data_IF_393691097251
#
_entry.id   IF_393691097251
#
_cell.length_a   1.000
_cell.length_b   1.000
_cell.length_c   1.000
_cell.angle_alpha   90.00
_cell.angle_beta   90.00
_cell.angle_gamma   90.00
#
_symmetry.space_group_name_H-M   'P 1'
#
loop_
_entity.id
_entity.type
_entity.pdbx_description
1 polymer ?
#
# COMPACT_ATOMS: atom_id res chain seq x y z
N UNK A 1 32.34 2.59 12.97
CA UNK A 1 31.56 1.59 13.30
C UNK A 1 31.18 1.63 12.10
N UNK A 2 30.40 0.36 11.57
CA UNK A 2 30.34 -0.10 10.68
C UNK A 2 28.60 -0.18 10.22
N UNK A 3 28.43 1.13 10.21
CA UNK A 3 26.93 1.35 9.58
C UNK A 3 26.57 0.68 8.54
N UNK A 4 25.09 0.16 8.26
CA UNK A 4 24.35 -0.83 6.82
C UNK A 4 23.65 0.12 6.35
N UNK A 5 23.25 -0.08 4.75
CA UNK A 5 23.06 0.27 3.94
C UNK A 5 21.49 -1.07 3.94
N UNK A 6 20.77 -0.86 4.60
CA UNK A 6 19.02 -1.64 4.44
C UNK A 6 18.58 -1.74 3.35
N UNK A 7 18.28 -2.78 2.74
CA UNK A 7 17.27 -2.14 1.89
C UNK A 7 15.83 -3.66 1.54
N UNK A 8 14.84 -3.18 1.60
CA UNK A 8 13.62 -3.89 1.35
C UNK A 8 12.53 -3.60 0.38
N UNK A 9 11.93 -4.70 -0.59
CA UNK A 9 11.27 -4.41 -1.50
C UNK A 9 9.47 -4.95 -1.00
N UNK A 10 8.90 -3.60 -1.15
CA UNK A 10 7.05 -3.89 -0.94
C UNK A 10 6.65 -4.63 -2.26
N UNK A 11 5.66 -5.44 -2.08
CA UNK A 11 5.04 -5.49 -3.80
C UNK A 11 3.15 -5.30 -2.51
N UNK A 12 2.52 -4.65 -3.65
CA UNK A 12 1.34 -4.54 -3.30
C UNK A 12 0.68 -4.91 -4.09
N UNK A 13 -0.02 -5.94 -4.26
CA UNK A 13 -1.19 -6.86 -4.33
C UNK A 13 -2.90 -6.13 -4.55
N UNK A 14 -3.42 -6.17 -5.96
CA UNK A 14 -4.70 -5.87 -6.25
C UNK A 14 -5.05 -6.71 -7.38
N UNK A 15 -5.35 -7.11 -7.58
CA UNK A 15 -5.91 -7.99 -8.64
C UNK A 15 -7.24 -7.75 -9.03
N UNK A 16 -7.67 -7.07 -8.29
CA UNK A 16 -9.09 -6.04 -8.94
C UNK A 16 -9.14 -5.06 -9.24
N UNK A 17 -7.78 -4.34 -9.34
CA UNK A 17 -7.76 -3.16 -10.13
C UNK A 17 -7.50 -3.36 -11.91
N UNK A 18 -6.97 -4.97 -12.28
CA UNK A 18 -6.68 -5.32 -13.42
C UNK A 18 -7.96 -6.09 -13.93
N UNK A 19 -8.54 -6.60 -12.75
CA UNK A 19 -9.45 -7.27 -13.64
C UNK A 19 -10.50 -7.38 -14.64
N UNK A 20 -10.55 -7.11 -15.90
CA UNK A 20 -11.25 -7.24 -17.01
C UNK A 20 -13.20 -7.48 -16.90
N UNK A 21 -13.01 -8.67 -16.58
CA UNK A 21 -14.37 -9.60 -16.35
C UNK A 21 -15.03 -10.10 -17.72
N UNK A 22 -13.85 -9.99 -18.61
CA UNK A 22 -14.04 -10.38 -20.14
C UNK A 22 -13.19 -12.17 -20.18
N UNK A 23 -13.11 -12.67 -19.26
CA UNK A 23 -12.55 -13.88 -19.02
C UNK A 23 -12.96 -14.08 -17.60
N UNK A 24 -12.64 -15.74 -17.66
CA UNK A 24 -12.86 -16.33 -16.70
C UNK A 24 -11.75 -17.01 -16.05
N UNK A 25 -10.71 -16.69 -16.52
CA UNK A 25 -9.67 -17.06 -16.32
C UNK A 25 -8.74 -15.51 -15.80
N UNK A 26 -6.83 -16.38 -15.89
CA UNK A 26 -6.06 -15.37 -15.26
C UNK A 26 -5.55 -14.63 -16.71
N UNK A 27 -6.28 -14.76 -17.85
CA UNK A 27 -5.91 -13.90 -19.00
C UNK A 27 -6.98 -12.52 -18.85
N UNK A 28 -7.74 -12.40 -18.39
CA UNK A 28 -8.89 -11.31 -17.49
C UNK A 28 -7.67 -10.53 -16.90
N UNK A 29 -6.81 -10.64 -15.92
CA UNK A 29 -6.16 -10.05 -15.29
C UNK A 29 -5.10 -9.56 -15.58
N UNK A 30 -4.20 -9.81 -17.28
CA UNK A 30 -3.60 -9.08 -17.86
C UNK A 30 -2.54 -9.42 -17.13
N UNK A 31 -1.09 -8.21 -16.67
CA UNK A 31 0.35 -8.67 -16.32
C UNK A 31 0.15 -8.96 -15.27
N UNK A 32 -1.18 -8.76 -14.01
CA UNK A 32 -1.01 -8.83 -12.56
C UNK A 32 -0.26 -10.51 -12.14
N UNK A 33 -1.29 -11.51 -12.50
CA UNK A 33 -0.99 -12.57 -12.30
C UNK A 33 0.33 -13.15 -12.36
N UNK A 34 0.70 -12.75 -13.63
CA UNK A 34 2.00 -13.38 -14.12
C UNK A 34 3.29 -12.33 -13.48
N UNK A 35 3.46 -11.24 -13.33
CA UNK A 35 4.59 -10.62 -12.70
C UNK A 35 4.43 -10.80 -11.26
N UNK A 36 3.48 -10.95 -10.58
CA UNK A 36 3.41 -11.70 -9.15
C UNK A 36 3.89 -12.71 -8.99
N UNK A 37 3.66 -13.82 -10.21
CA UNK A 37 4.33 -15.18 -9.93
C UNK A 37 6.04 -14.79 -10.06
N UNK A 38 6.14 -14.51 -10.83
CA UNK A 38 7.49 -14.18 -11.84
C UNK A 38 8.59 -13.56 -10.64
N UNK A 39 7.70 -12.63 -9.64
CA UNK A 39 8.63 -12.15 -8.20
C UNK A 39 8.46 -13.27 -7.39
N UNK A 40 7.73 -13.96 -6.99
CA UNK A 40 7.83 -15.31 -6.17
C UNK A 40 9.27 -16.39 -6.36
N UNK A 41 8.86 -16.33 -8.29
CA UNK A 41 9.85 -17.13 -8.36
C UNK A 41 11.71 -16.79 -8.03
N UNK A 42 11.46 -15.38 -9.30
CA UNK A 42 12.59 -14.62 -8.74
C UNK A 42 13.29 -14.37 -7.21
N UNK A 43 12.61 -14.52 -6.57
CA UNK A 43 12.72 -14.03 -4.77
C UNK A 43 13.18 -15.78 -4.27
N UNK A 44 12.47 -16.76 -4.75
CA UNK A 44 13.01 -17.95 -4.35
C UNK A 44 14.01 -18.20 -5.02
N UNK A 45 14.78 -18.31 -6.23
CA UNK A 45 15.83 -18.47 -7.00
C UNK A 45 16.98 -17.42 -6.47
N UNK A 46 16.76 -16.57 -6.13
CA UNK A 46 17.81 -15.74 -4.79
C UNK A 46 18.85 -16.48 -3.64
N UNK A 47 17.35 -16.65 -3.15
CA UNK A 47 17.25 -16.82 -1.97
C UNK A 47 18.05 -18.65 -1.94
N UNK A 48 17.79 -19.52 -3.13
CA UNK A 48 18.41 -20.74 -3.19
C UNK A 48 19.92 -20.50 -3.80
N UNK A 49 20.12 -19.60 -3.70
CA UNK A 49 21.38 -19.02 -4.28
C UNK A 49 22.56 -18.56 -2.74
N UNK A 50 21.89 -18.47 -1.65
CA UNK A 50 22.31 -17.82 -0.71
C UNK A 50 21.89 -16.32 -0.04
N UNK A 51 21.39 -15.77 -1.63
CA UNK A 51 21.24 -14.02 -1.25
C UNK A 51 20.38 -14.07 -0.21
N UNK A 52 20.34 -13.50 1.21
CA UNK A 52 19.10 -13.61 2.01
C UNK A 52 18.33 -11.98 1.79
N UNK A 53 17.55 -12.09 0.42
CA UNK A 53 16.15 -11.34 -0.06
C UNK A 53 15.25 -11.88 0.83
N UNK A 54 14.62 -10.62 1.01
CA UNK A 54 13.10 -10.96 1.82
C UNK A 54 12.07 -10.05 1.03
N UNK A 55 10.45 -10.04 0.86
CA UNK A 55 9.60 -9.54 0.55
C UNK A 55 8.65 -9.36 1.62
N UNK A 56 8.25 -7.76 1.18
CA UNK A 56 7.20 -7.55 2.11
C UNK A 56 5.82 -7.64 1.34
N UNK A 57 4.34 -7.92 1.73
CA UNK A 57 3.69 -7.88 1.22
C UNK A 57 2.40 -7.32 1.36
N UNK A 58 1.50 -6.71 0.90
CA UNK A 58 0.11 -6.13 0.91
C UNK A 58 -0.20 -6.18 0.04
N UNK A 59 -1.64 -6.75 0.57
CA UNK A 59 -3.20 -7.54 -0.37
C UNK A 59 -4.11 -6.51 -0.19
N UNK A 60 -4.64 -6.16 -1.04
CA UNK A 60 -6.31 -6.22 -1.05
C UNK A 60 -7.12 -7.04 -0.89
N UNK A 61 -7.89 -7.18 0.58
CA UNK A 61 -8.54 -8.45 0.54
C UNK A 61 -9.54 -8.80 0.34
N UNK A 62 -10.71 -7.37 0.17
CA UNK A 62 -12.18 -8.17 -0.44
C UNK A 62 -12.28 -8.75 -1.73
N UNK A 63 -11.40 -8.33 -2.80
CA UNK A 63 -11.40 -8.52 -3.85
C UNK A 63 -10.57 -9.72 -4.43
N UNK A 64 -9.02 -9.32 -4.10
CA UNK A 64 -7.90 -10.27 -4.42
C UNK A 64 -7.69 -11.65 -3.28
N UNK A 65 -7.62 -11.46 -2.00
CA UNK A 65 -7.43 -12.51 -1.18
C UNK A 65 -9.01 -13.44 -1.07
N UNK A 66 -9.98 -12.86 -1.39
CA UNK A 66 -11.48 -13.35 -1.19
C UNK A 66 -11.88 -13.95 -2.21
N UNK A 67 -11.59 -13.32 -3.61
CA UNK A 67 -12.63 -14.17 -4.61
C UNK A 67 -11.40 -14.05 -5.70
N UNK A 68 -11.00 -13.04 -5.66
CA UNK A 68 -9.92 -13.52 -7.41
C UNK A 68 -8.84 -14.45 -6.57
N UNK A 69 -7.61 -13.79 -5.88
CA UNK A 69 -6.73 -15.57 -5.77
C UNK A 69 -7.19 -16.42 -5.66
N UNK A 70 -8.05 -17.09 -4.59
CA UNK A 70 -8.26 -18.17 -4.47
C UNK A 70 -8.94 -19.35 -5.87
N UNK A 71 -9.67 -18.38 -6.83
CA UNK A 71 -10.42 -18.97 -7.94
C UNK A 71 -9.14 -19.40 -9.23
N UNK A 72 -8.66 -18.06 -9.11
CA UNK A 72 -7.71 -18.05 -10.70
C UNK A 72 -6.01 -18.20 -10.25
N UNK A 73 -5.60 -17.90 -9.01
CA UNK A 73 -3.85 -18.02 -8.85
C UNK A 73 -3.92 -18.49 -7.19
N UNK A 74 -4.49 -19.73 -6.90
CA UNK A 74 -4.14 -20.17 -5.38
C UNK A 74 -2.77 -20.44 -5.34
N UNK A 75 -1.82 -20.79 -6.13
CA UNK A 75 -0.44 -20.83 -6.24
C UNK A 75 0.29 -19.62 -5.74
N UNK A 76 -0.25 -18.37 -5.79
CA UNK A 76 0.36 -17.03 -5.25
C UNK A 76 0.03 -17.08 -3.56
N UNK A 77 -1.08 -16.94 -2.97
CA UNK A 77 -1.21 -16.99 -1.61
C UNK A 77 -0.34 -17.98 -1.43
N UNK A 78 -0.19 -19.45 -1.62
CA UNK A 78 0.67 -20.41 -1.45
C UNK A 78 1.98 -20.17 -1.12
N UNK A 79 2.50 -20.13 -2.61
CA UNK A 79 3.82 -19.27 -2.81
C UNK A 79 4.36 -18.01 -1.54
N UNK A 80 3.23 -16.71 -1.58
CA UNK A 80 3.60 -15.99 -0.22
C UNK A 80 3.91 -16.45 1.50
N UNK A 81 2.62 -17.61 1.35
CA UNK A 81 2.43 -18.12 2.85
C UNK A 81 4.11 -19.38 2.92
N UNK A 82 5.04 -19.50 2.19
CA UNK A 82 5.91 -20.77 2.40
C UNK A 82 7.14 -19.34 2.01
N UNK A 83 7.01 -18.24 1.13
CA UNK A 83 8.27 -17.62 1.62
C UNK A 83 8.56 -16.94 2.51
N UNK A 84 7.08 -16.19 3.72
CA UNK A 84 6.96 -15.95 4.86
C UNK A 84 7.10 -16.84 6.04
N UNK A 85 7.26 -18.51 5.73
CA UNK A 85 7.15 -19.23 6.49
C UNK A 85 9.36 -19.36 6.52
N UNK A 86 9.66 -19.80 5.36
CA UNK A 86 11.37 -19.69 4.84
C UNK A 86 12.29 -18.88 4.53
N UNK A 87 11.70 -17.74 4.60
CA UNK A 87 12.78 -16.74 4.04
C UNK A 87 12.32 -15.45 4.73
N UNK A 88 11.28 -15.41 5.87
CA UNK A 88 10.85 -14.07 6.60
C UNK A 88 10.92 -13.09 6.09
N UNK A 89 9.52 -13.25 4.77
CA UNK A 89 9.12 -12.48 4.35
C UNK A 89 8.10 -11.84 5.28
N UNK A 90 7.20 -10.77 4.84
CA UNK A 90 6.41 -10.13 5.78
C UNK A 90 5.24 -9.72 5.42
N UNK A 91 4.05 -9.33 5.85
CA UNK A 91 3.45 -9.49 5.33
C UNK A 91 2.70 -7.72 6.32
N UNK A 92 2.14 -6.97 5.48
CA UNK A 92 1.71 -5.41 6.27
C UNK A 92 0.37 -4.85 5.86
N UNK A 93 -0.16 -4.48 6.50
CA UNK A 93 -1.60 -4.16 6.32
C UNK A 93 -1.88 -3.03 5.27
N UNK A 94 -2.89 -3.22 4.77
CA UNK A 94 -3.68 -1.63 3.89
C UNK A 94 -5.32 -1.83 3.89
N UNK A 95 -5.98 -1.35 3.38
CA UNK A 95 -7.46 -0.89 3.69
C UNK A 95 -7.69 -2.44 3.27
N UNK A 96 -9.04 -2.83 3.74
CA UNK A 96 -9.81 -3.67 3.46
C UNK A 96 -10.40 -4.51 1.99
N UNK A 97 -10.30 -3.81 1.39
CA UNK A 97 -10.63 -3.00 -0.31
C UNK A 97 -10.31 -2.46 -0.88
N UNK A 98 -8.67 -1.94 -0.73
CA UNK A 98 -8.04 -1.24 -1.15
C UNK A 98 -8.54 0.22 -0.84
N UNK A 99 -9.05 0.44 0.56
CA UNK A 99 -9.83 2.01 0.59
C UNK A 99 -8.99 2.97 0.06
N UNK A 100 -10.06 4.35 0.39
CA UNK A 100 -9.23 5.28 0.24
C UNK A 100 -9.86 5.84 2.13
N UNK A 101 -9.16 5.23 2.70
CA UNK A 101 -8.99 5.61 4.35
C UNK A 101 -9.15 6.68 4.26
N UNK A 102 -8.53 8.14 4.04
CA UNK A 102 -8.44 9.76 3.88
C UNK A 102 -10.14 10.05 4.33
N UNK A 103 -11.10 9.28 3.25
CA UNK A 103 -12.17 9.50 3.11
C UNK A 103 -13.62 8.89 3.83
N UNK A 104 -12.64 7.95 4.19
CA UNK A 104 -13.34 7.23 5.10
C UNK A 104 -14.40 7.61 6.98
N UNK A 105 -14.88 7.20 7.58
CA UNK A 105 -15.72 8.12 8.53
C UNK A 105 -14.92 7.18 9.87
N UNK A 106 -14.75 7.78 11.24
CA UNK A 106 -13.92 6.55 12.31
C UNK A 106 -14.36 5.31 11.60
N UNK A 107 -15.73 4.85 12.46
CA UNK A 107 -16.13 3.46 12.14
C UNK A 107 -16.14 2.65 11.19
N UNK A 108 -16.36 3.50 9.68
CA UNK A 108 -15.76 3.01 8.58
C UNK A 108 -14.08 2.83 8.29
N UNK A 109 -13.21 3.51 8.42
CA UNK A 109 -11.74 3.05 8.94
C UNK A 109 -11.42 2.20 9.51
N UNK A 110 -11.78 2.10 11.44
CA UNK A 110 -11.79 1.36 12.24
C UNK A 110 -12.09 0.03 11.31
N UNK A 111 -13.43 -0.51 10.77
CA UNK A 111 -13.41 -1.94 10.30
C UNK A 111 -12.89 -2.04 9.13
N UNK A 112 -12.47 -1.42 8.33
CA UNK A 112 -11.61 -1.39 7.31
C UNK A 112 -10.11 -2.16 7.47
N UNK A 113 -9.40 -1.47 8.66
CA UNK A 113 -8.36 -2.05 9.08
C UNK A 113 -8.61 -3.40 9.75
N UNK A 114 -9.25 -3.07 10.83
CA UNK A 114 -9.51 -4.84 11.33
C UNK A 114 -9.94 -5.50 10.34
N UNK A 115 -10.60 -5.73 10.00
CA UNK A 115 -11.31 -6.63 8.64
C UNK A 115 -10.44 -6.71 7.37
N UNK A 116 -8.86 -5.79 7.44
CA UNK A 116 -7.83 -6.30 6.62
C UNK A 116 -6.64 -7.12 7.58
N UNK A 117 -7.07 -7.13 8.72
CA UNK A 117 -6.48 -8.05 9.88
C UNK A 117 -7.11 -9.34 9.81
N UNK A 118 -8.23 -9.39 10.33
CA UNK A 118 -9.01 -10.54 10.47
C UNK A 118 -10.82 -10.42 10.22
N UNK A 119 -11.12 -11.20 9.71
CA UNK A 119 -12.84 -10.91 9.09
C UNK A 119 -13.21 -12.17 8.77
N UNK A 120 -14.82 -12.37 9.37
CA UNK A 120 -15.38 -13.54 9.26
C UNK A 120 -15.98 -14.44 7.78
N UNK A 121 -14.75 -13.68 6.97
CA UNK A 121 -14.87 -14.16 5.35
C UNK A 121 -13.80 -15.46 5.30
N UNK A 122 -12.75 -15.27 6.85
CA UNK A 122 -11.43 -15.49 6.04
C UNK A 122 -10.48 -15.44 5.34
N UNK A 123 -10.84 -13.70 4.71
CA UNK A 123 -9.90 -13.15 4.11
C UNK A 123 -8.73 -12.14 4.62
N UNK A 124 -8.64 -11.73 5.76
CA UNK A 124 -7.83 -11.44 6.70
C UNK A 124 -6.38 -11.64 6.67
N UNK A 125 -5.52 -10.95 6.74
CA UNK A 125 -4.16 -10.95 6.52
C UNK A 125 -3.58 -12.88 7.75
N UNK A 126 -4.43 -12.35 9.00
CA UNK A 126 -4.04 -12.95 9.97
C UNK A 126 -4.53 -14.55 9.50
N UNK A 127 -6.07 -14.71 9.12
CA UNK A 127 -6.66 -15.77 8.85
C UNK A 127 -6.12 -16.42 7.18
N UNK A 128 -5.32 -15.35 6.53
CA UNK A 128 -5.14 -16.37 5.27
C UNK A 128 -3.29 -16.50 5.45
N UNK A 129 -2.53 -15.55 6.39
CA UNK A 129 -0.81 -15.69 6.23
C UNK A 129 -0.78 -16.36 7.80
N UNK A 130 -1.35 -16.51 8.57
CA UNK A 130 -1.04 -16.65 10.29
C UNK A 130 -0.62 -15.58 11.04
N UNK A 131 -0.33 -14.36 10.33
CA UNK A 131 0.92 -12.77 11.38
C UNK A 131 0.42 -12.02 10.19
N UNK A 132 0.42 -10.41 10.55
CA UNK A 132 0.69 -9.94 10.06
C UNK A 132 1.39 -8.53 11.03
N UNK A 133 2.61 -7.61 10.71
CA UNK A 133 3.17 -6.51 10.92
C UNK A 133 1.86 -5.20 11.26
N UNK A 134 2.27 -5.10 12.44
CA UNK A 134 1.19 -3.46 12.68
C UNK A 134 1.77 -2.45 11.83
N UNK A 135 1.71 -2.22 10.95
CA UNK A 135 2.36 -1.32 10.00
C UNK A 135 1.34 -1.19 8.47
N UNK A 136 0.81 -0.27 8.56
CA UNK A 136 -0.35 0.18 7.15
C UNK A 136 0.57 0.83 5.98
N UNK A 137 0.35 -0.10 4.81
CA UNK A 137 0.80 1.22 3.87
C UNK A 137 -0.54 1.22 3.49
N UNK A 138 -0.81 2.80 3.54
CA UNK A 138 -2.49 2.57 2.76
C UNK A 138 -2.46 2.94 1.46
N UNK A 139 -3.73 3.16 0.70
CA UNK A 139 -3.71 2.64 -0.49
C UNK A 139 -3.29 4.07 -1.07
N UNK A 140 -2.33 4.39 -2.56
CA UNK A 140 -2.60 5.37 -2.73
C UNK A 140 -1.47 6.48 -2.23
N UNK A 141 -1.01 5.65 -0.83
CA UNK A 141 -0.24 6.26 0.07
C UNK A 141 -1.13 7.58 0.68
N UNK A 142 -2.27 7.51 0.42
CA UNK A 142 -3.26 8.56 1.12
C UNK A 142 -2.88 8.70 2.45
N UNK A 143 -3.03 9.59 3.13
CA UNK A 143 -2.66 10.07 5.02
C UNK A 143 -3.44 11.01 4.89
N UNK A 144 -4.19 11.59 6.14
CA UNK A 144 -4.98 12.68 6.53
C UNK A 144 -3.91 12.86 8.09
N UNK A 145 -3.83 13.90 8.16
CA UNK A 145 -3.28 14.27 10.12
C UNK A 145 -3.84 13.75 11.24
N UNK A 146 -5.79 13.61 10.89
CA UNK A 146 -6.49 13.11 11.73
C UNK A 146 -6.52 11.79 12.29
N UNK A 147 -6.03 10.73 10.75
CA UNK A 147 -5.90 9.48 11.18
C UNK A 147 -4.79 9.05 12.44
N UNK A 148 -3.89 10.14 12.79
CA UNK A 148 -3.04 9.29 13.88
C UNK A 148 -3.70 9.04 14.90
N UNK A 149 -5.05 9.24 15.59
CA UNK A 149 -4.96 9.11 16.69
C UNK A 149 -6.10 7.65 16.27
N UNK A 150 -6.82 7.27 14.98
CA UNK A 150 -7.41 5.97 14.81
C UNK A 150 -6.13 5.02 14.32
N UNK A 151 -5.13 5.34 13.83
CA UNK A 151 -4.28 4.04 13.59
C UNK A 151 -3.43 3.76 15.43
N UNK A 152 -3.48 4.65 16.26
CA UNK A 152 -3.10 4.38 17.58
C UNK A 152 -4.41 3.44 18.02
N UNK A 153 -5.14 4.10 18.22
CA UNK A 153 -6.55 3.65 18.71
C UNK A 153 -6.66 1.81 18.58
N UNK A 154 -6.22 1.42 17.17
CA UNK A 154 -5.87 -0.12 16.47
C UNK A 154 -4.60 -0.55 17.06
N UNK A 155 -3.62 -0.15 17.60
CA UNK A 155 -2.58 -0.45 17.66
C UNK A 155 -1.21 -0.25 16.84
N UNK A 156 -1.80 0.24 15.82
CA UNK A 156 -0.46 0.54 14.43
C UNK A 156 0.46 1.12 14.82
N UNK A 157 1.43 0.72 14.48
CA UNK A 157 2.86 0.84 14.87
C UNK A 157 3.28 2.11 14.34
N UNK A 158 3.26 1.88 12.35
CA UNK A 158 4.19 2.62 11.47
C UNK A 158 3.15 2.86 10.48
N UNK A 159 3.25 4.02 9.70
CA UNK A 159 2.92 3.86 8.63
C UNK A 159 3.85 4.65 7.02
N UNK A 160 3.60 3.47 6.30
CA UNK A 160 4.21 3.92 4.94
C UNK A 160 4.05 4.92 4.21
N UNK A 161 4.95 6.45 3.67
CA UNK A 161 4.21 7.24 3.18
C UNK A 161 5.97 7.50 2.27
N UNK A 162 4.95 7.45 0.78
CA UNK A 162 6.16 7.97 -0.21
C UNK A 162 6.60 9.51 0.33
N UNK A 163 8.07 9.25 0.38
CA UNK A 163 9.00 10.80 0.81
C UNK A 163 8.87 11.56 -0.27
N UNK A 164 8.08 11.61 -1.72
CA UNK A 164 8.08 12.21 -2.81
C UNK A 164 6.65 12.51 -2.39
N UNK A 165 6.00 12.25 -2.00
CA UNK A 165 4.07 12.88 -1.65
C UNK A 165 3.96 13.61 -0.54
N UNK A 166 5.32 13.52 0.42
CA UNK A 166 4.93 14.03 1.71
C UNK A 166 5.12 15.19 1.52
N UNK A 167 4.48 16.52 2.23
CA UNK A 167 4.73 17.59 2.22
C UNK A 167 6.12 18.76 2.54
N UNK A 168 7.23 17.81 2.97
CA UNK A 168 8.60 17.94 3.23
C UNK A 168 9.59 18.16 1.95
N UNK A 169 8.83 17.74 0.86
CA UNK A 169 9.81 17.46 -0.41
C UNK A 169 9.22 18.48 -1.11
N UNK A 170 7.80 18.47 -1.42
CA UNK A 170 7.18 18.91 -2.09
C UNK A 170 7.38 20.37 -3.02
N UNK A 171 8.65 20.75 -3.89
CA UNK A 171 8.64 21.67 -4.67
C UNK A 171 10.11 21.93 -4.03
N UNK A 172 10.84 21.29 -2.87
CA UNK A 172 12.44 21.11 -2.63
C UNK A 172 12.45 23.44 -2.58
N UNK A 173 11.39 24.08 -1.98
CA UNK A 173 12.06 25.49 -1.66
C UNK A 173 11.04 25.84 -1.01
N UNK A 174 9.62 25.63 -0.53
CA UNK A 174 9.37 26.04 0.54
C UNK A 174 9.68 25.41 2.13
N UNK A 175 9.33 23.57 2.00
CA UNK A 175 9.81 23.49 3.31
C UNK A 175 11.31 22.77 3.19
N UNK A 176 11.76 22.41 4.36
CA UNK A 176 13.41 21.77 4.39
C UNK A 176 13.02 20.83 4.08
N UNK A 177 14.51 20.22 3.31
CA UNK A 177 14.00 18.73 2.99
C UNK A 177 14.57 18.15 4.60
N UNK A 178 14.36 17.20 4.37
CA UNK A 178 15.26 16.19 5.24
C UNK A 178 16.87 15.77 4.95
N UNK A 179 17.32 15.82 6.12
CA UNK A 179 18.48 15.46 5.49
C UNK A 179 18.46 13.89 5.04
N UNK A 180 19.70 13.30 4.13
CA UNK A 180 19.39 11.95 3.61
C UNK A 180 19.29 10.67 5.25
N UNK A 181 20.22 11.42 6.22
CA UNK A 181 20.03 10.42 7.34
C UNK A 181 18.98 10.00 8.10
N UNK A 182 18.03 11.15 7.90
CA UNK A 182 16.71 11.58 8.31
C UNK A 182 15.41 11.30 7.44
N UNK A 183 16.12 11.17 6.13
CA UNK A 183 14.84 10.86 4.71
C UNK A 183 14.83 9.15 4.98
N UNK A 184 16.21 8.59 5.12
CA UNK A 184 16.30 7.12 4.90
C UNK A 184 16.22 6.02 5.90
N UNK A 185 15.53 7.13 7.51
CA UNK A 185 15.33 6.56 8.46
C UNK A 185 13.67 6.85 8.75
N UNK A 186 13.03 5.92 9.83
CA UNK A 186 11.67 6.63 10.20
C UNK A 186 11.79 7.94 11.07
N UNK A 187 10.82 8.21 11.05
CA UNK A 187 10.52 9.42 11.43
C UNK A 187 9.15 9.96 12.59
N UNK A 188 9.32 10.38 13.18
CA UNK A 188 8.00 10.55 14.52
C UNK A 188 7.19 11.82 13.60
N UNK A 189 5.76 11.55 12.94
CA UNK A 189 4.54 12.22 13.14
C UNK A 189 4.08 12.76 14.36
N UNK A 190 3.45 14.04 14.56
CA UNK A 190 3.19 14.02 15.81
C UNK A 190 1.88 15.63 15.03
N UNK A 191 0.43 15.24 15.43
CA UNK A 191 -0.76 15.89 15.07
C UNK A 191 -1.42 15.71 16.39
N UNK A 192 -1.97 17.35 16.73
CA UNK A 192 -2.72 17.21 18.45
C UNK A 192 -2.33 16.79 19.34
N UNK A 193 -1.36 16.57 19.99
CA UNK A 193 -0.15 15.79 20.97
C UNK A 193 -0.09 14.33 20.71
N UNK A 194 -0.74 13.54 19.91
CA UNK A 194 -0.61 12.15 19.70
C UNK A 194 0.29 11.87 18.51
N UNK A 195 1.32 10.50 18.17
CA UNK A 195 2.56 10.43 17.77
C UNK A 195 2.28 9.09 17.29
N UNK A 196 2.85 8.82 15.45
CA UNK A 196 2.95 7.81 15.15
C UNK A 196 4.61 7.50 14.15
N UNK A 197 5.28 7.03 14.17
CA UNK A 197 5.83 6.55 13.24
C UNK A 197 5.67 6.82 11.45
N UNK A 198 6.12 7.07 11.07
CA UNK A 198 6.20 6.94 9.66
C UNK A 198 7.36 6.80 8.82
N UNK A 199 6.98 5.58 8.19
CA UNK A 199 8.48 5.21 7.47
C UNK A 199 8.55 5.70 5.88
N UNK A 200 9.26 6.69 6.14
CA UNK A 200 9.59 7.00 4.43
C UNK A 200 10.16 5.63 3.25
N UNK A 201 9.18 5.86 2.13
CA UNK A 201 9.26 4.99 1.35
C UNK A 201 9.30 5.01 -0.20
N UNK A 202 9.69 4.52 -0.77
CA UNK A 202 10.24 5.11 -2.47
C UNK A 202 9.64 4.14 -3.60
N UNK A 203 9.89 4.77 -4.54
CA UNK A 203 9.20 4.45 -5.77
C UNK A 203 10.88 3.89 -6.85
N UNK A 204 10.03 3.52 -7.74
CA UNK A 204 10.77 2.54 -8.94
C UNK A 204 11.64 4.64 -9.38
N UNK A 205 10.74 5.47 -9.62
CA UNK A 205 11.48 6.66 -10.05
C UNK A 205 12.89 7.42 -8.97
N UNK A 206 12.10 7.09 -7.96
CA UNK A 206 13.38 7.43 -7.23
C UNK A 206 14.54 6.58 -6.96
N UNK A 207 14.55 5.48 -7.49
CA UNK A 207 15.51 4.48 -7.99
C UNK A 207 16.64 4.81 -9.07
N UNK A 208 15.36 5.06 -9.95
CA UNK A 208 15.92 5.90 -11.75
C UNK A 208 16.86 7.08 -11.40
N UNK A 209 16.07 8.17 -11.01
CA UNK A 209 16.87 9.11 -10.27
C UNK A 209 17.66 9.59 -10.07
N UNK A 210 18.52 8.24 -9.17
CA UNK A 210 19.86 7.86 -8.53
C UNK A 210 20.50 7.72 -9.68
N UNK A 211 20.01 7.12 -10.53
CA UNK A 211 20.86 6.29 -11.99
C UNK A 211 20.54 4.58 -11.37
N UNK A 212 20.44 3.78 -9.93
CA UNK A 212 20.55 2.55 -9.73
C UNK A 212 20.60 2.47 -8.29
N UNK A 213 20.30 1.47 -8.36
CA UNK A 213 19.79 0.95 -6.59
C UNK A 213 21.36 0.50 -5.80
N UNK A 214 22.14 0.36 -7.01
CA UNK A 214 23.63 0.65 -6.23
C UNK A 214 24.34 1.76 -6.37
N UNK A 215 24.12 2.81 -7.09
CA UNK A 215 24.23 4.04 -7.00
C UNK A 215 23.57 4.98 -5.44
N UNK A 216 22.70 4.75 -5.54
CA UNK A 216 21.79 5.16 -4.45
C UNK A 216 22.41 4.51 -2.89
N UNK A 217 22.97 3.26 -2.74
CA UNK A 217 23.07 2.45 -1.75
C UNK A 217 25.11 2.78 -1.45
N UNK A 218 25.17 3.10 -2.70
CA UNK A 218 27.13 3.48 -2.37
C UNK A 218 27.21 5.02 -1.99
N UNK A 219 26.43 5.94 -2.57
CA UNK A 219 26.23 6.99 -2.26
C UNK A 219 25.97 7.59 -0.34
N UNK A 220 24.84 6.68 0.05
CA UNK A 220 24.72 6.88 1.31
C UNK A 220 25.41 6.19 2.07
N UNK A 221 26.34 5.29 1.69
CA UNK A 221 27.47 4.39 2.28
C UNK A 221 28.48 5.39 2.23
N UNK A 222 28.83 6.15 1.28
CA UNK A 222 29.75 7.54 1.35
C UNK A 222 29.57 8.18 2.19
N UNK A 223 28.26 8.50 2.38
CA UNK A 223 28.29 9.69 3.45
C UNK A 223 27.90 9.09 4.69
N UNK A 224 27.82 7.93 5.14
CA UNK A 224 28.20 7.13 6.46
C UNK A 224 29.61 7.31 6.70
N UNK A 225 30.30 6.89 5.77
CA UNK A 225 32.27 6.97 5.88
C UNK A 225 32.53 8.74 6.23
N UNK A 226 32.21 9.27 5.50
CA UNK A 226 32.31 10.71 5.50
C UNK A 226 31.61 10.84 6.84
N UNK A 227 30.89 10.51 7.62
CA UNK A 227 30.27 11.07 8.80
C UNK A 227 29.41 11.93 8.95
N UNK A 228 28.56 12.17 7.63
CA UNK A 228 27.44 12.83 7.16
C UNK A 228 26.21 12.52 7.79
N UNK A 229 26.20 10.67 7.90
CA UNK A 229 25.58 10.10 7.99
C UNK A 229 25.96 9.29 8.70
N UNK A 230 24.99 9.31 10.46
CA UNK A 230 26.23 8.82 11.37
C UNK A 230 24.91 7.15 11.92
N UNK A 231 24.25 6.58 11.19
CA UNK A 231 23.51 5.80 11.65
C UNK A 231 23.69 4.47 10.10
N UNK A 232 22.43 4.00 10.41
CA UNK A 232 22.12 2.79 9.62
C UNK A 232 21.05 3.60 8.51
N UNK A 233 20.54 3.12 7.27
CA UNK A 233 19.66 3.66 6.93
C UNK A 233 18.85 2.57 5.87
N UNK A 234 17.41 2.98 5.45
CA UNK A 234 16.77 1.98 4.98
C UNK A 234 15.90 2.40 3.97
N UNK A 235 16.40 1.90 2.62
CA UNK A 235 15.89 2.47 1.20
C UNK A 235 14.53 1.00 1.24
N UNK A 236 13.31 1.49 1.25
CA UNK A 236 12.07 0.35 1.22
C UNK A 236 11.51 1.39 0.17
N UNK A 237 11.78 0.36 -0.96
CA UNK A 237 11.25 0.75 -2.75
C UNK A 237 9.66 -0.61 -2.47
N UNK A 238 8.63 0.39 -2.37
CA UNK A 238 7.06 -0.27 -2.41
C UNK A 238 6.55 0.55 -3.72
N UNK A 239 5.83 -0.62 -4.30
CA UNK A 239 5.26 -0.54 -5.51
C UNK A 239 3.86 -1.15 -6.40
N UNK A 240 3.27 -0.77 -7.19
CA UNK A 240 1.92 -2.44 -7.30
C UNK A 240 2.73 -3.83 -7.89
N UNK A 241 2.55 -4.87 -7.17
CA UNK A 241 3.07 -5.78 -7.74
C UNK A 241 3.00 -6.05 -8.82
N UNK A 242 1.75 -5.68 -9.58
CA UNK A 242 1.74 -5.55 -11.04
C UNK A 242 2.79 -4.68 -11.83
N UNK A 243 3.61 -4.00 -11.38
CA UNK A 243 4.17 -3.40 -12.58
C UNK A 243 5.23 -3.81 -13.14
N UNK A 244 5.86 -3.69 -14.20
CA UNK A 244 6.68 -4.05 -15.33
C UNK A 244 8.12 -4.18 -14.64
N UNK A 245 8.11 -2.69 -13.88
CA UNK A 245 9.55 -2.85 -13.04
C UNK A 245 9.77 -3.49 -12.61
N UNK A 246 9.32 -5.05 -12.10
CA UNK A 246 9.67 -5.70 -11.62
C UNK A 246 10.23 -6.99 -12.47
N UNK A 247 9.76 -7.19 -13.39
CA UNK A 247 10.15 -8.34 -14.41
C UNK A 247 10.90 -7.59 -15.25
N UNK A 248 12.33 -8.89 -15.84
CA UNK A 248 13.05 -8.67 -16.69
C UNK A 248 12.45 -8.36 -18.08
N UNK A 249 13.11 -7.08 -18.69
CA UNK A 249 12.81 -7.11 -19.92
C UNK A 249 13.31 -8.15 -21.11
N UNK A 250 14.49 -9.28 -20.26
CA UNK A 250 14.80 -10.19 -21.07
C UNK A 250 15.21 -9.38 -22.36
N UNK A 251 16.29 -8.08 -22.54
CA UNK A 251 17.37 -7.53 -23.21
C UNK A 251 18.43 -8.65 -23.59
N UNK A 252 18.59 -8.74 -25.38
CA UNK A 252 19.80 -8.76 -25.59
C UNK A 252 21.10 -8.22 -25.05
N UNK A 253 22.38 -9.27 -24.84
CA UNK A 253 23.51 -8.54 -24.78
C UNK A 253 24.16 -7.64 -26.11
N UNK A 254 24.55 -6.60 -25.68
CA UNK A 254 24.94 -6.05 -24.62
C UNK A 254 23.79 -5.28 -23.41
N UNK A 255 22.68 -5.27 -24.16
CA UNK A 255 21.48 -4.07 -23.34
C UNK A 255 21.08 -4.88 -22.09
N UNK A 256 20.73 -5.66 -22.06
CA UNK A 256 20.64 -6.77 -20.77
C UNK A 256 21.65 -5.94 -19.51
N UNK A 257 22.50 -5.13 -19.69
CA UNK A 257 23.64 -4.55 -18.50
C UNK A 257 22.89 -3.27 -18.62
N UNK A 258 21.81 -2.61 -18.79
CA UNK A 258 21.29 -1.31 -18.67
C UNK A 258 20.86 -1.35 -17.47
N UNK A 259 21.01 -1.01 -15.90
CA UNK A 259 20.72 -1.02 -14.65
C UNK A 259 18.99 -0.87 -14.97
N UNK A 260 18.31 -0.99 -13.83
CA UNK A 260 16.48 -0.97 -13.72
C UNK A 260 16.34 -1.95 -14.95
N UNK A 261 16.66 -3.07 -15.75
CA UNK A 261 15.93 -3.58 -16.63
C UNK A 261 15.99 -5.41 -16.23
N UNK A 262 16.69 -5.56 -15.47
CA UNK A 262 16.32 -6.87 -14.97
C UNK A 262 15.20 -6.94 -13.96
N UNK A 263 14.62 -6.34 -13.59
CA UNK A 263 13.29 -6.49 -13.02
C UNK A 263 13.95 -7.03 -11.54
N UNK A 264 12.74 -7.29 -10.36
CA UNK A 264 13.81 -7.71 -9.39
C UNK A 264 14.70 -8.42 -8.83
N UNK A 265 15.20 -9.25 -10.05
CA UNK A 265 16.35 -9.68 -10.09
C UNK A 265 17.35 -8.83 -10.20
N UNK A 266 17.50 -7.84 -11.34
CA UNK A 266 18.47 -7.00 -11.37
C UNK A 266 18.82 -6.15 -10.20
N UNK A 267 17.96 -5.59 -9.60
CA UNK A 267 18.01 -4.87 -8.51
C UNK A 267 18.55 -5.78 -7.31
N UNK A 268 17.89 -7.01 -7.06
CA UNK A 268 18.96 -7.15 -5.79
C UNK A 268 20.34 -7.75 -6.21
N UNK A 269 20.51 -8.29 -7.60
CA UNK A 269 22.25 -8.57 -7.58
C UNK A 269 22.83 -6.95 -8.64
N UNK A 270 22.53 -5.55 -8.03
CA UNK A 270 23.21 -4.70 -8.18
C UNK A 270 23.68 -4.58 -7.27
N UNK A 271 23.26 -5.32 -5.86
CA UNK A 271 23.48 -4.80 -4.46
C UNK A 271 24.01 -5.87 -3.68
N UNK A 272 23.46 -7.01 -4.02
CA UNK A 272 24.12 -8.07 -3.13
C UNK A 272 25.67 -8.45 -3.05
N UNK A 273 26.52 -7.79 -4.09
CA UNK A 273 27.76 -7.92 -3.09
C UNK A 273 28.69 -6.90 -2.60
N UNK A 274 27.83 -6.40 -2.08
CA UNK A 274 27.92 -4.59 -1.32
C UNK A 274 27.85 -5.67 0.36
N UNK A 275 29.10 -5.19 0.98
CA UNK A 275 29.50 -5.80 2.14
C UNK A 275 28.62 -4.97 3.70
N UNK A 276 28.59 -3.93 3.20
CA UNK A 276 27.07 -2.80 3.74
C UNK A 276 25.74 -3.01 3.89
N UNK A 277 25.66 -3.60 2.81
CA UNK A 277 24.04 -4.02 2.30
C UNK A 277 23.92 -5.15 3.05
N UNK A 278 22.46 -5.09 3.63
CA UNK A 278 21.41 -5.84 4.23
C UNK A 278 20.42 -5.96 3.69
N UNK A 279 19.97 -6.96 3.34
CA UNK A 279 18.43 -6.81 3.13
C UNK A 279 17.25 -7.55 4.26
N UNK A 280 16.74 -6.08 4.32
CA UNK A 280 15.64 -6.16 5.67
C UNK A 280 14.19 -5.95 5.27
N UNK A 281 13.27 -6.03 5.60
CA UNK A 281 11.63 -5.75 6.26
C UNK A 281 11.36 -4.87 7.08
N UNK A 282 10.03 -3.91 6.51
CA UNK A 282 10.04 -2.67 7.71
C UNK A 282 9.30 -3.05 9.12
N UNK A 283 8.97 -4.33 9.21
CA UNK A 283 8.92 -4.60 10.98
C UNK A 283 10.48 -5.30 11.15
N UNK A 284 10.95 -5.75 10.60
CA UNK A 284 12.43 -6.13 10.55
C UNK A 284 13.06 -4.69 11.39
N UNK A 285 13.01 -3.78 10.32
CA UNK A 285 14.38 -2.81 10.54
C UNK A 285 13.64 -2.03 11.62
N UNK A 286 12.04 -1.58 12.46
CA UNK A 286 11.51 -0.62 12.91
C UNK A 286 11.73 -1.98 14.38
N UNK A 287 12.48 -2.91 14.45
CA UNK A 287 12.22 -3.79 15.60
C UNK A 287 13.83 -3.01 16.70
N UNK A 288 14.56 -2.77 15.47
CA UNK A 288 16.00 -2.40 15.92
C UNK A 288 16.48 -0.86 15.64
N UNK A 289 15.53 -0.13 15.28
CA UNK A 289 15.63 1.36 15.08
C UNK A 289 14.79 2.47 15.20
N UNK A 290 15.10 3.22 15.85
CA UNK A 290 14.10 4.46 16.28
C UNK A 290 13.78 5.51 15.40
N UNK A 291 13.06 6.13 15.44
CA UNK A 291 12.35 7.38 14.84
C UNK A 291 13.89 8.39 15.16
N UNK A 292 14.16 8.95 13.75
CA UNK A 292 15.44 10.16 13.98
C UNK A 292 15.33 11.71 13.91
N UNK A 293 14.01 11.89 13.40
CA UNK A 293 13.58 13.15 13.60
C UNK A 293 11.71 13.20 14.26
N UNK A 294 11.26 14.33 14.57
CA UNK A 294 10.12 14.12 14.09
C UNK A 294 9.79 15.55 13.21
N UNK A 295 8.31 15.24 12.34
CA UNK A 295 8.27 16.00 11.71
C UNK A 295 6.62 16.90 11.74
N UNK A 296 6.25 17.70 11.19
CA UNK A 296 4.97 18.46 11.30
C UNK A 296 4.42 18.28 9.82
N UNK A 297 3.91 18.24 9.29
CA UNK A 297 2.54 18.75 8.14
C UNK A 297 1.44 18.58 8.68
N UNK A 298 0.46 19.47 8.00
CA UNK A 298 -1.01 19.66 7.98
C UNK A 298 -2.07 19.25 7.00
N UNK A 299 -0.90 19.37 6.38
CA UNK A 299 -1.99 18.73 4.86
C UNK A 299 -2.06 17.51 4.52
N UNK A 300 -3.54 17.12 3.71
CA UNK A 300 -3.31 15.45 3.19
C UNK A 300 -2.21 15.19 2.28
N UNK A 301 -1.95 13.56 2.08
CA UNK A 301 -0.99 13.07 1.37
C UNK A 301 -1.79 12.26 0.48
N UNK A 302 -1.13 12.01 -1.23
CA UNK A 302 -1.43 10.99 -1.58
C UNK A 302 -0.88 11.05 -3.03
N UNK A 303 -0.34 9.70 -3.36
CA UNK A 303 0.22 9.13 -4.52
C UNK A 303 -0.36 9.98 -6.04
N UNK A 304 0.62 10.39 -6.44
CA UNK A 304 0.76 10.86 -8.34
C UNK A 304 -0.60 12.13 -8.27
N UNK A 305 -0.63 13.02 -7.29
CA UNK A 305 -1.52 14.24 -7.06
C UNK A 305 -1.24 15.56 -6.65
N UNK A 306 -0.50 16.53 -7.13
CA UNK A 306 -0.03 17.55 -5.94
C UNK A 306 -1.53 18.53 -5.77
N UNK A 307 -2.62 17.75 -6.64
CA UNK A 307 -3.33 18.53 -6.05
C UNK A 307 -4.53 17.75 -5.32
N UNK A 308 -4.02 16.57 -4.60
CA UNK A 308 -4.66 15.97 -3.62
C UNK A 308 -5.58 14.87 -3.91
N UNK A 309 -6.85 14.83 -3.54
CA UNK A 309 -7.92 13.44 -3.55
C UNK A 309 -8.52 14.19 -4.76
N UNK A 310 -8.21 15.23 -5.80
CA UNK A 310 -9.09 15.92 -7.02
C UNK A 310 -9.54 15.08 -8.17
N UNK A 311 -8.60 14.05 -8.33
CA UNK A 311 -8.49 12.50 -9.01
C UNK A 311 -9.68 11.67 -8.83
N UNK A 312 -10.05 11.82 -7.40
CA UNK A 312 -10.87 10.43 -6.73
C UNK A 312 -12.16 11.39 -7.00
N UNK A 313 -12.05 12.24 -6.59
CA UNK A 313 -13.61 13.28 -6.24
C UNK A 313 -14.17 13.65 -7.60
N UNK A 314 -13.22 14.71 -8.50
CA UNK A 314 -14.17 15.78 -9.49
C UNK A 314 -14.39 15.32 -10.65
N UNK A 315 -14.55 13.89 -10.81
CA UNK A 315 -15.21 13.14 -12.55
C UNK A 315 -16.62 13.38 -12.37
N UNK A 316 -17.33 13.35 -12.88
CA UNK A 316 -19.08 13.50 -12.89
C UNK A 316 -18.89 11.83 -12.66
N UNK A 317 -18.49 10.56 -12.82
CA UNK A 317 -18.80 9.87 -12.34
C UNK A 317 -18.58 9.38 -10.76
N UNK A 318 -17.31 9.99 -10.23
CA UNK A 318 -17.39 10.03 -8.89
C UNK A 318 -17.59 10.90 -8.00
N UNK A 319 -18.13 11.79 -8.65
CA UNK A 319 -19.57 13.25 -7.77
C UNK A 319 -21.02 12.12 -7.10
N UNK A 320 -21.11 11.43 -8.57
CA UNK A 320 -22.66 10.91 -8.14
C UNK A 320 -22.04 9.58 -7.06
N UNK A 321 -21.46 8.95 -7.23
CA UNK A 321 -20.81 8.09 -6.32
C UNK A 321 -21.12 8.34 -4.48
N UNK A 322 -20.02 10.03 -4.84
CA UNK A 322 -20.08 10.53 -3.43
C UNK A 322 -21.08 10.71 -3.06
N UNK A 323 -22.27 11.65 -3.66
CA UNK A 323 -23.31 12.06 -3.45
C UNK A 323 -24.51 11.13 -3.07
N UNK A 324 -24.37 9.83 -3.61
CA UNK A 324 -24.92 8.62 -2.59
C UNK A 324 -24.60 8.18 -1.99
N UNK A 325 -22.72 8.11 -1.43
CA UNK A 325 -22.48 7.50 -0.02
C UNK A 325 -22.79 8.73 0.76
N UNK A 326 -22.61 9.96 0.45
CA UNK A 326 -23.17 10.89 1.68
C UNK A 326 -24.70 10.84 2.07
N UNK A 327 -25.44 10.62 0.94
CA UNK A 327 -27.08 10.51 1.58
C UNK A 327 -27.41 9.51 2.23
N UNK A 328 -26.22 8.51 1.87
CA UNK A 328 -26.39 6.74 2.81
C UNK A 328 -25.77 7.21 4.42
N UNK A 329 -24.59 7.69 4.23
CA UNK A 329 -24.60 8.27 5.67
C UNK A 329 -25.35 9.57 6.51
N UNK A 330 -25.95 10.08 5.91
CA UNK A 330 -26.71 10.86 6.63
C UNK A 330 -27.93 10.12 7.49
N UNK A 331 -28.71 8.91 6.40
CA UNK A 331 -29.78 8.29 6.70
C UNK A 331 -29.16 7.59 8.18
N UNK A 332 -27.97 6.83 7.77
CA UNK A 332 -27.35 6.15 8.73
C UNK A 332 -27.40 7.04 10.07
N UNK A 333 -26.76 7.82 9.86
CA UNK A 333 -27.16 8.89 11.12
C UNK A 333 -27.99 9.40 12.09
N UNK A 334 -29.25 9.76 10.77
CA UNK A 334 -30.48 9.58 11.48
C UNK A 334 -30.90 8.64 12.05
N UNK A 335 -30.93 7.43 11.55
CA UNK A 335 -30.85 5.86 12.57
C UNK A 335 -30.87 5.87 13.42
N UNK A 336 -29.25 6.94 14.28
CA UNK A 336 -28.80 6.65 15.70
C UNK A 336 -27.71 5.26 15.45
N UNK A 337 -27.09 5.04 14.41
CA UNK A 337 -26.44 3.68 14.49
C UNK A 337 -25.47 4.19 13.47
N UNK A 338 -23.90 3.90 13.59
CA UNK A 338 -23.40 3.93 11.79
C UNK A 338 -23.05 2.80 11.32
N UNK A 339 -22.19 2.07 12.28
CA UNK A 339 -21.38 0.87 12.09
C UNK A 339 -22.75 -0.41 12.39
N UNK A 340 -23.73 -0.11 13.07
CA UNK A 340 -24.82 -0.86 12.52
C UNK A 340 -25.68 -0.66 11.77
N UNK A 341 -25.64 0.23 11.11
CA UNK A 341 -26.72 0.84 9.72
C UNK A 341 -26.39 -0.79 8.59
N UNK A 342 -27.55 -0.54 8.14
CA UNK A 342 -27.98 -2.18 6.67
C UNK A 342 -27.04 -1.62 5.45
N UNK A 343 -26.37 -0.62 5.73
CA UNK A 343 -25.61 -0.18 4.45
C UNK A 343 -24.09 0.07 4.45
N UNK A 344 -23.75 -0.07 6.16
CA UNK A 344 -22.51 -0.23 6.78
C UNK A 344 -21.28 -0.68 5.80
N UNK A 345 -21.50 -1.99 5.14
CA UNK A 345 -20.55 -3.13 4.86
C UNK A 345 -20.83 -2.40 2.79
N UNK A 346 -21.79 -2.44 2.84
CA UNK A 346 -21.62 -1.32 1.23
C UNK A 346 -20.90 0.02 1.20
N UNK A 347 -21.16 0.61 2.32
CA UNK A 347 -20.46 1.68 2.41
C UNK A 347 -18.55 1.67 2.50
N UNK A 348 -18.29 0.73 3.33
CA UNK A 348 -16.79 0.32 3.17
C UNK A 348 -16.59 -0.40 1.77
N UNK A 349 -17.72 -1.00 1.66
CA UNK A 349 -16.77 -1.43 -0.06
C UNK A 349 -16.82 -1.10 -1.40
N UNK A 350 -17.86 0.10 -1.30
CA UNK A 350 -17.99 1.03 -2.47
C UNK A 350 -16.53 1.86 -1.96
N UNK A 351 -15.75 2.37 -0.87
CA UNK A 351 -14.62 2.91 -0.75
C UNK A 351 -13.38 2.56 -1.58
N UNK A 352 -13.67 1.91 -2.07
CA UNK A 352 -12.13 1.28 -3.03
C UNK A 352 -11.94 1.92 -3.69
N UNK A 353 -10.46 2.64 -4.10
CA UNK A 353 -10.26 3.57 -4.53
C UNK A 353 -10.03 2.69 -6.23
N UNK A 354 -10.48 1.82 -6.36
CA UNK A 354 -10.66 0.87 -7.97
C UNK A 354 -11.82 1.63 -8.13
N UNK A 355 -12.50 2.08 -7.41
CA UNK A 355 -13.77 2.47 -7.86
C UNK A 355 -14.12 3.98 -8.44
N UNK A 356 -12.84 4.20 -8.10
CA UNK A 356 -13.05 5.94 -8.29
C UNK A 356 -12.08 6.27 -9.67
N UNK A 357 -10.88 5.42 -9.65
CA UNK A 357 -10.11 5.33 -10.50
C UNK A 357 -8.89 6.61 -10.75
N UNK A 358 -8.35 6.61 -11.08
CA UNK A 358 -7.34 8.04 -11.31
C UNK A 358 -7.30 8.15 -13.02
N UNK A 359 -7.76 7.52 -13.58
CA UNK A 359 -8.26 8.39 -14.83
C UNK A 359 -9.61 7.21 -15.57
N UNK A 360 -10.47 8.20 -15.76
CA UNK A 360 -11.58 7.57 -16.58
C UNK A 360 -12.02 6.59 -17.76
N UNK A 361 -10.90 7.11 -18.81
CA UNK A 361 -11.15 5.97 -19.82
C UNK A 361 -10.26 4.60 -19.17
N UNK A 362 -9.77 4.51 -18.23
CA UNK A 362 -9.20 3.22 -18.09
C UNK A 362 -10.10 2.40 -16.98
N UNK A 363 -10.93 3.03 -16.60
CA UNK A 363 -12.28 2.20 -15.44
C UNK A 363 -12.77 1.13 -16.46
N UNK A 364 -12.70 -0.23 -16.02
CA UNK A 364 -13.45 -1.06 -16.57
C UNK A 364 -15.06 -1.20 -16.81
N UNK A 365 -16.07 -0.92 -17.41
CA UNK A 365 -17.52 -1.02 -17.05
C UNK A 365 -18.24 -1.66 -16.35
N UNK A 366 -17.91 -2.68 -16.36
CA UNK A 366 -17.80 -3.77 -14.72
C UNK A 366 -17.31 -2.89 -13.28
N UNK A 367 -16.55 -2.57 -13.53
CA UNK A 367 -16.49 -1.89 -11.82
C UNK A 367 -17.15 -0.83 -11.69
N UNK A 368 -17.12 0.23 -12.76
CA UNK A 368 -18.46 1.41 -12.74
C UNK A 368 -19.63 0.52 -12.75
N UNK A 369 -20.08 0.01 -13.21
CA UNK A 369 -21.52 -0.87 -12.75
C UNK A 369 -21.60 -1.56 -11.15
N UNK A 370 -20.24 -2.09 -10.65
CA UNK A 370 -20.64 -2.52 -9.71
C UNK A 370 -20.59 -1.77 -8.33
N UNK A 371 -19.75 -0.36 -8.67
CA UNK A 371 -19.44 0.59 -7.69
C UNK A 371 -21.09 1.79 -8.06
N UNK A 372 -21.95 1.58 -8.90
CA UNK A 372 -23.23 2.04 -9.30
C UNK A 372 -24.23 1.33 -8.50
N UNK A 373 -24.07 -0.12 -8.26
CA UNK A 373 -24.91 -0.83 -7.68
C UNK A 373 -24.71 -0.92 -6.67
N UNK A 374 -23.44 -1.02 -5.70
CA UNK A 374 -23.17 -0.93 -4.14
C UNK A 374 -23.88 0.34 -3.76
N UNK A 375 -23.48 1.30 -4.56
CA UNK A 375 -24.55 3.18 -4.49
C UNK A 375 -25.62 3.38 -4.10
N UNK A 376 -26.23 2.47 -5.27
CA UNK A 376 -27.50 2.36 -5.64
C UNK A 376 -28.30 1.53 -4.27
N UNK A 377 -27.86 -0.04 -3.83
CA UNK A 377 -28.14 -0.29 -2.88
C UNK A 377 -28.08 0.04 -1.40
N UNK A 378 -26.88 0.72 -1.09
CA UNK A 378 -26.40 1.42 0.16
C UNK A 378 -27.92 2.45 0.51
N UNK A 379 -28.19 2.74 -0.41
CA UNK A 379 -29.28 4.09 -0.27
C UNK A 379 -30.63 3.51 -0.31
N UNK A 380 -30.87 2.17 -0.99
CA UNK A 380 -31.88 1.71 -0.30
C UNK A 380 -32.39 1.79 0.43
N UNK A 381 -30.98 0.24 1.34
CA UNK A 381 -30.90 -0.37 2.21
C UNK A 381 -31.13 1.03 3.58
N UNK A 382 -30.30 1.78 3.71
CA UNK A 382 -31.10 3.04 4.66
C UNK A 382 -32.89 3.35 4.31
N UNK A 383 -33.15 3.85 2.97
CA UNK A 383 -34.21 4.10 2.96
C UNK A 383 -35.59 3.17 3.74
N UNK A 384 -35.31 1.57 3.45
CA UNK A 384 -35.92 0.88 3.45
C UNK A 384 -36.18 0.90 5.32
N UNK A 385 -35.07 0.81 5.59
CA UNK A 385 -35.06 0.69 7.33
C UNK A 385 -35.67 2.10 7.91
N UNK A 386 -35.34 3.12 7.57
CA UNK A 386 -36.20 4.58 8.12
C UNK A 386 -37.95 3.97 7.89
N UNK A 387 -38.50 3.35 6.70
CA UNK A 387 -39.86 2.98 6.69
C UNK A 387 -40.40 2.23 7.20
N UNK A 388 -39.59 1.32 7.83
CA UNK A 388 -39.91 0.10 9.24
C UNK A 388 -39.72 0.65 9.92
N UNK A 389 -39.04 1.30 10.65
CA UNK A 389 -38.92 2.45 12.04
C UNK A 389 -39.87 3.36 12.07
N UNK A 390 -40.74 4.22 10.79
CA UNK A 390 -42.20 4.83 11.27
C UNK A 390 -43.47 4.08 11.38
N UNK A 391 -43.36 2.75 10.79
CA UNK A 391 -44.07 2.02 10.95
C UNK A 391 -44.61 1.15 12.29
N UNK A 392 -43.54 1.34 13.04
CA UNK A 392 -43.29 0.80 14.49
C UNK A 392 -43.63 2.21 15.39
N UNK A 393 -43.81 3.17 15.64
CA UNK A 393 -44.06 4.36 15.99
C UNK A 393 -46.06 5.06 15.45
#
# INVERSE_FOLDING_TARGET
MDYKVHIGYGFHVNCYHSYRGDTNDELGFGGDIRIIRKIIELLNNLNEKGVPVKGTWDFENAYSLEEILPQYAPDIITGVKDRVKKYGDENIIMGYNNGALSAMTKEEFTASIEWAVTNSKGSGLEDVFGECEKIVRPQEFMFTPSQVSLYNELGIKAVCLYYSCVPFDAFRTIIPQLSDEKAFNPVTYTYKGESMVVLPTYSNCDVIDAGSLRCLAMDLHSKQLSGEINNDVFIFINMDADANFWEPFNLPFPLNRIANTDGIRGLVNEVADLEFVEFNTPGGYLKNHKPLADIVFTQDTADGSFTGYSSWAEKPFNRQIWTRLERARAYAKAGKSDSGSPSFEDRVMLLSTTHFGLASPMLNVQRENRALELSERMVQKELAAQKGNRQLT
#
